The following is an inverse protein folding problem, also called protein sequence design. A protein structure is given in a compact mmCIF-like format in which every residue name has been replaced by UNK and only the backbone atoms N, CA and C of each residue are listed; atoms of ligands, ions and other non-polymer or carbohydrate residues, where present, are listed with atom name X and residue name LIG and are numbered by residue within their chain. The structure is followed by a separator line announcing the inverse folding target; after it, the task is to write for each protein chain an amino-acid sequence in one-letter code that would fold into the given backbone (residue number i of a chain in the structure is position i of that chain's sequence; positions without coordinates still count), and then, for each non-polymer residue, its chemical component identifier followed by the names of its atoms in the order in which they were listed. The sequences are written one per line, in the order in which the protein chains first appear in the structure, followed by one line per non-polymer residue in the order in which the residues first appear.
data_IF_769301761671
#
_entry.id   IF_769301761671
#
_cell.length_a   1.000
_cell.length_b   1.000
_cell.length_c   1.000
_cell.angle_alpha   90.00
_cell.angle_beta   90.00
_cell.angle_gamma   90.00
#
_symmetry.space_group_name_H-M   'P 1'
#
loop_
_entity.id
_entity.type
_entity.pdbx_description
1 polymer ?
#
# COMPACT_ATOMS: atom_id res chain seq x y z
N UNK A 1 -36.88 -8.24 -9.01
CA UNK A 1 -36.01 -9.72 -9.44
C UNK A 1 -34.07 -8.73 -9.25
N UNK A 2 -33.70 -9.22 -8.52
CA UNK A 2 -32.77 -8.43 -7.87
C UNK A 2 -31.73 -8.45 -9.42
N UNK A 3 -30.75 -6.78 -9.61
CA UNK A 3 -30.00 -7.16 -10.79
C UNK A 3 -28.55 -8.34 -10.64
N UNK A 4 -27.83 -8.84 -11.31
CA UNK A 4 -26.95 -9.49 -11.23
C UNK A 4 -25.69 -9.37 -10.23
N UNK A 5 -25.49 -7.79 -10.47
CA UNK A 5 -24.45 -7.10 -9.30
C UNK A 5 -24.83 -6.62 -7.64
N UNK A 6 -26.42 -6.70 -7.86
CA UNK A 6 -26.42 -6.76 -6.72
C UNK A 6 -26.72 -8.45 -6.18
N UNK A 7 -26.88 -9.08 -6.65
CA UNK A 7 -27.19 -10.57 -6.17
C UNK A 7 -25.51 -10.91 -5.67
N UNK A 8 -24.34 -10.47 -6.78
CA UNK A 8 -23.02 -10.68 -6.27
C UNK A 8 -22.49 -10.28 -4.99
N UNK A 9 -23.09 -8.61 -5.15
CA UNK A 9 -22.88 -7.99 -4.02
C UNK A 9 -23.25 -8.04 -2.69
N UNK A 10 -24.50 -8.93 -2.62
CA UNK A 10 -25.24 -9.15 -1.30
C UNK A 10 -24.72 -10.50 -0.88
N UNK A 11 -24.68 -11.37 -1.67
CA UNK A 11 -23.79 -12.61 -1.54
C UNK A 11 -22.27 -12.26 -0.78
N UNK A 12 -21.69 -11.67 -1.19
CA UNK A 12 -20.02 -11.44 -0.99
C UNK A 12 -20.53 -10.83 0.48
N UNK A 13 -21.55 -9.68 0.69
CA UNK A 13 -21.48 -8.79 2.25
C UNK A 13 -22.15 -9.75 3.34
N UNK A 14 -22.85 -11.03 3.21
CA UNK A 14 -23.17 -11.85 3.55
C UNK A 14 -22.40 -12.92 4.04
N UNK A 15 -21.56 -13.41 3.03
CA UNK A 15 -19.98 -14.54 3.71
C UNK A 15 -19.17 -13.69 4.66
N UNK A 16 -19.10 -12.33 4.35
CA UNK A 16 -18.10 -11.60 5.23
C UNK A 16 -18.76 -11.50 7.22
N UNK A 17 -19.97 -11.25 6.54
CA UNK A 17 -20.47 -10.86 8.12
C UNK A 17 -20.88 -12.07 8.69
N UNK A 18 -21.32 -12.90 8.27
CA UNK A 18 -21.26 -14.38 8.94
C UNK A 18 -20.34 -14.98 9.48
N UNK A 19 -18.92 -14.39 8.47
CA UNK A 19 -18.34 -15.26 9.29
C UNK A 19 -17.64 -14.18 10.50
N UNK A 20 -17.15 -13.13 10.27
CA UNK A 20 -16.95 -12.37 11.67
C UNK A 20 -17.77 -12.17 12.80
N UNK A 21 -18.84 -12.17 12.15
CA UNK A 21 -20.16 -12.21 13.41
C UNK A 21 -19.79 -13.65 14.13
N UNK A 22 -19.41 -14.50 13.61
CA UNK A 22 -19.41 -16.18 14.84
C UNK A 22 -17.75 -15.75 15.19
N UNK A 23 -17.34 -14.93 14.92
CA UNK A 23 -15.68 -14.95 15.61
C UNK A 23 -15.40 -13.97 16.61
N UNK A 24 -16.30 -12.83 16.63
CA UNK A 24 -16.18 -11.68 17.92
C UNK A 24 -16.77 -12.61 18.90
N UNK A 25 -17.66 -13.44 19.66
CA UNK A 25 -18.30 -14.34 20.21
C UNK A 25 -16.86 -14.42 21.52
N UNK A 26 -15.87 -14.81 20.72
CA UNK A 26 -14.39 -15.14 21.69
C UNK A 26 -13.55 -14.14 21.59
N UNK A 27 -13.42 -13.53 22.77
CA UNK A 27 -12.19 -13.59 23.79
C UNK A 27 -12.45 -12.14 24.86
N UNK A 28 -12.24 -12.50 25.39
CA UNK A 28 -11.78 -11.24 26.58
C UNK A 28 -10.40 -11.76 27.44
N UNK A 29 -9.27 -10.69 27.19
CA UNK A 29 -8.41 -10.87 28.03
C UNK A 29 -7.53 -9.03 28.05
N UNK A 30 -7.27 -8.58 29.55
CA UNK A 30 -6.81 -7.73 29.69
C UNK A 30 -5.04 -8.03 29.67
N UNK A 31 -4.81 -6.95 28.87
CA UNK A 31 -3.04 -6.58 28.90
C UNK A 31 -2.43 -5.45 28.80
N UNK A 32 -1.03 -5.54 29.12
CA UNK A 32 -0.38 -3.93 29.30
C UNK A 32 -0.13 -3.48 28.16
N UNK A 33 -0.05 -1.69 28.71
CA UNK A 33 0.33 -1.34 27.65
C UNK A 33 1.15 -1.18 25.97
N UNK A 34 2.01 -1.99 26.07
CA UNK A 34 3.69 -2.22 25.20
C UNK A 34 3.22 -3.47 24.55
N UNK A 35 2.94 -4.31 25.11
CA UNK A 35 2.18 -5.81 24.74
C UNK A 35 1.00 -5.56 24.07
N UNK A 36 0.39 -4.78 24.17
CA UNK A 36 -1.08 -4.48 23.49
C UNK A 36 -0.99 -3.41 21.80
N UNK A 37 0.15 -2.89 21.88
CA UNK A 37 0.23 -2.65 20.92
C UNK A 37 0.97 -3.21 19.69
N UNK A 38 1.76 -4.48 20.13
CA UNK A 38 1.78 -5.52 18.69
C UNK A 38 0.94 -6.78 18.97
N UNK A 39 0.05 -7.21 19.96
CA UNK A 39 -0.94 -8.05 19.60
C UNK A 39 -2.10 -7.31 19.48
N UNK A 40 -2.27 -5.82 18.86
CA UNK A 40 -3.05 -5.07 18.32
C UNK A 40 -2.82 -5.00 16.50
N UNK A 41 -1.49 -4.93 16.55
CA UNK A 41 -0.85 -5.38 15.00
C UNK A 41 -1.16 -6.66 14.62
N UNK A 42 -0.57 -7.94 15.27
CA UNK A 42 -0.84 -8.89 15.04
C UNK A 42 -2.25 -9.50 14.71
N UNK A 43 -3.37 -8.97 15.31
CA UNK A 43 -4.74 -8.96 15.22
C UNK A 43 -5.08 -8.76 14.00
N UNK A 44 -4.57 -7.87 13.69
CA UNK A 44 -5.38 -6.86 12.11
C UNK A 44 -4.33 -7.25 11.08
N UNK A 45 -3.38 -8.20 11.26
CA UNK A 45 -2.98 -9.40 10.25
C UNK A 45 -3.70 -10.33 10.11
N UNK A 46 -3.68 -10.63 11.03
CA UNK A 46 -4.77 -11.91 11.68
C UNK A 46 -6.12 -11.85 10.72
N UNK A 47 -6.84 -10.57 10.88
CA UNK A 47 -7.90 -10.19 10.52
C UNK A 47 -8.19 -10.08 8.95
N UNK A 48 -7.01 -9.21 8.51
CA UNK A 48 -6.62 -9.36 7.14
C UNK A 48 -5.95 -10.85 6.42
N UNK A 49 -5.57 -11.25 6.92
CA UNK A 49 -5.57 -12.44 6.42
C UNK A 49 -6.71 -13.78 6.59
N UNK A 50 -7.18 -13.88 7.24
CA UNK A 50 -8.72 -14.47 7.37
C UNK A 50 -9.64 -13.91 6.66
N UNK A 51 -9.56 -12.28 6.41
CA UNK A 51 -10.68 -11.68 5.43
C UNK A 51 -10.29 -12.31 3.73
N UNK A 52 -8.92 -12.03 3.45
CA UNK A 52 -8.46 -12.79 2.34
C UNK A 52 -8.99 -14.18 1.85
N UNK A 53 -9.18 -14.68 2.62
CA UNK A 53 -9.52 -16.16 3.02
C UNK A 53 -11.37 -16.57 2.75
N UNK A 54 -12.28 -16.01 3.54
CA UNK A 54 -13.30 -15.46 2.88
C UNK A 54 -13.72 -15.20 1.60
N UNK A 55 -13.30 -14.35 1.10
CA UNK A 55 -13.13 -13.62 0.27
C UNK A 55 -13.43 -14.60 -1.02
N UNK A 56 -11.87 -15.25 -0.77
CA UNK A 56 -11.57 -16.34 -1.68
C UNK A 56 -12.48 -17.43 -1.69
N UNK A 57 -13.09 -17.72 -0.41
CA UNK A 57 -14.40 -19.20 -0.47
C UNK A 57 -15.15 -18.65 -0.78
N UNK A 58 -15.99 -17.37 -0.36
CA UNK A 58 -17.12 -16.83 -1.11
C UNK A 58 -16.88 -17.19 -2.70
N UNK A 59 -15.97 -16.89 -3.28
CA UNK A 59 -15.61 -16.92 -5.03
C UNK A 59 -16.04 -18.28 -5.38
N UNK A 60 -15.90 -19.25 -5.00
CA UNK A 60 -15.75 -20.58 -5.11
C UNK A 60 -17.18 -21.32 -4.57
N UNK A 61 -17.84 -20.65 -3.73
CA UNK A 61 -19.11 -21.72 -2.57
C UNK A 61 -20.01 -20.86 -3.64
N UNK A 62 -21.13 -21.96 -4.12
CA UNK A 62 -22.09 -21.88 -5.04
C UNK A 62 -23.48 -20.76 -4.39
N UNK A 63 -23.81 -20.07 -5.16
CA UNK A 63 -25.01 -19.42 -4.91
C UNK A 63 -26.11 -19.79 -5.13
N UNK A 64 -27.49 -19.85 -4.28
CA UNK A 64 -28.52 -20.47 -5.13
C UNK A 64 -29.43 -19.64 -5.86
N UNK A 65 -29.44 -18.22 -5.37
CA UNK A 65 -29.64 -16.79 -6.32
C UNK A 65 -29.07 -16.98 -7.53
N UNK A 66 -27.99 -17.77 -7.65
CA UNK A 66 -27.00 -17.67 -9.05
C UNK A 66 -27.36 -19.20 -9.70
N UNK A 67 -28.40 -19.49 -9.90
CA UNK A 67 -28.70 -21.56 -10.09
C UNK A 67 -28.06 -22.71 -9.46
N UNK A 68 -27.52 -22.04 -8.38
CA UNK A 68 -26.21 -22.68 -7.89
C UNK A 68 -24.41 -22.55 -8.21
N UNK A 69 -24.69 -21.89 -9.63
CA UNK A 69 -23.56 -21.14 -9.73
C UNK A 69 -22.37 -20.58 -8.85
N UNK A 70 -21.21 -20.75 -8.93
CA UNK A 70 -20.06 -19.73 -8.20
C UNK A 70 -19.72 -18.28 -8.44
N UNK A 71 -19.71 -17.61 -8.05
CA UNK A 71 -19.30 -16.15 -8.21
C UNK A 71 -18.33 -15.94 -9.40
N UNK A 72 -16.99 -17.10 -8.85
CA UNK A 72 -15.90 -17.41 -9.95
C UNK A 72 -16.07 -17.77 -10.81
N UNK A 73 -17.33 -18.21 -11.09
CA UNK A 73 -17.31 -19.04 -12.90
C UNK A 73 -18.45 -18.36 -13.54
N UNK A 74 -19.08 -17.05 -12.85
CA UNK A 74 -20.19 -15.93 -13.55
C UNK A 74 -18.86 -15.07 -13.56
N UNK A 75 -18.51 -14.56 -12.78
CA UNK A 75 -17.06 -13.03 -12.85
C UNK A 75 -16.26 -13.08 -14.17
N UNK A 76 -15.57 -14.66 -14.26
CA UNK A 76 -14.67 -15.05 -15.17
C UNK A 76 -15.22 -15.04 -16.74
N UNK A 77 -16.35 -15.52 -16.60
CA UNK A 77 -17.34 -15.27 -17.77
C UNK A 77 -18.11 -14.30 -18.65
N UNK A 78 -17.74 -13.06 -17.59
CA UNK A 78 -18.11 -11.59 -17.88
C UNK A 78 -17.23 -11.53 -19.51
N UNK A 79 -17.38 -11.25 -20.60
CA UNK A 79 -16.80 -11.10 -21.62
C UNK A 79 -16.33 -9.63 -22.21
N UNK A 80 -17.03 -8.70 -21.44
CA UNK A 80 -17.01 -7.18 -21.73
C UNK A 80 -16.62 -6.80 -20.60
N UNK A 81 -15.49 -5.41 -20.64
CA UNK A 81 -15.11 -4.59 -19.90
C UNK A 81 -16.04 -4.16 -18.68
N UNK A 82 -17.41 -3.62 -19.73
CA UNK A 82 -18.45 -2.98 -19.27
C UNK A 82 -19.20 -3.87 -18.16
N UNK A 83 -19.29 -4.98 -18.49
CA UNK A 83 -19.67 -5.92 -17.23
C UNK A 83 -19.30 -5.86 -15.76
N UNK A 84 -17.93 -5.98 -15.99
CA UNK A 84 -17.27 -6.22 -14.67
C UNK A 84 -16.94 -4.96 -14.35
N UNK A 85 -16.88 -3.97 -15.08
CA UNK A 85 -16.52 -2.62 -14.33
C UNK A 85 -17.91 -2.40 -13.41
N UNK A 86 -19.19 -2.15 -14.46
CA UNK A 86 -20.26 -1.95 -13.88
C UNK A 86 -20.35 -3.05 -12.58
N UNK A 87 -19.56 -4.03 -11.94
CA UNK A 87 -19.58 -4.75 -11.44
C UNK A 87 -18.83 -4.01 -10.10
N UNK A 88 -17.58 -3.72 -10.77
CA UNK A 88 -17.07 -2.87 -9.61
C UNK A 88 -17.03 -1.69 -8.94
N UNK A 89 -18.06 -0.66 -10.03
CA UNK A 89 -18.57 0.28 -9.60
C UNK A 89 -19.87 0.02 -8.24
N UNK A 90 -20.16 -0.99 -9.04
CA UNK A 90 -21.60 -1.26 -8.03
C UNK A 90 -20.87 -1.87 -6.18
N UNK A 91 -20.49 -2.90 -6.59
CA UNK A 91 -19.13 -3.05 -5.13
C UNK A 91 -18.72 -2.12 -4.16
N UNK A 92 -17.96 -1.48 -4.84
CA UNK A 92 -17.39 -0.01 -4.31
C UNK A 92 -18.52 0.88 -3.39
N UNK A 93 -19.81 0.86 -3.87
CA UNK A 93 -20.67 1.63 -3.33
C UNK A 93 -21.49 1.11 -2.08
N UNK A 94 -21.43 -0.23 -2.53
CA UNK A 94 -22.31 -1.23 -1.59
C UNK A 94 -22.11 -2.34 -0.74
N UNK A 95 -20.58 -2.89 -1.05
CA UNK A 95 -20.09 -3.22 -0.34
C UNK A 95 -19.48 -3.23 1.12
N UNK A 96 -19.77 -3.73 1.52
CA UNK A 96 -19.39 -3.49 3.58
C UNK A 96 -17.93 -3.27 3.42
N UNK A 97 -17.42 -4.14 3.06
CA UNK A 97 -15.89 -4.68 2.43
C UNK A 97 -14.96 -4.33 1.33
N UNK A 98 -13.73 -4.33 1.40
CA UNK A 98 -12.86 -4.27 0.31
C UNK A 98 -13.32 -5.09 -0.79
N UNK A 99 -13.37 -4.51 -2.65
CA UNK A 99 -13.21 -5.44 -3.21
C UNK A 99 -13.00 -6.72 -3.69
N UNK A 100 -13.59 -8.07 -3.66
CA UNK A 100 -13.12 -9.06 -4.20
C UNK A 100 -11.96 -9.23 -4.95
N UNK A 101 -10.82 -9.73 -4.62
CA UNK A 101 -9.83 -10.23 -5.51
C UNK A 101 -10.25 -10.83 -6.83
N UNK A 102 -11.36 -11.61 -7.03
CA UNK A 102 -11.72 -12.14 -8.05
C UNK A 102 -12.05 -11.33 -8.99
N UNK A 103 -12.52 -9.73 -8.95
CA UNK A 103 -13.48 -9.07 -9.56
C UNK A 103 -11.89 -8.25 -10.15
N UNK A 104 -11.31 -7.74 -8.84
CA UNK A 104 -9.85 -7.23 -9.51
C UNK A 104 -9.03 -7.96 -10.49
N UNK A 105 -8.83 -8.95 -10.73
CA UNK A 105 -8.10 -10.02 -11.30
C UNK A 105 -8.77 -10.55 -12.57
N UNK A 106 -10.17 -9.93 -12.77
CA UNK A 106 -10.75 -10.13 -13.88
C UNK A 106 -11.04 -8.28 -14.52
N UNK A 107 -10.72 -7.23 -14.01
CA UNK A 107 -10.76 -6.05 -14.56
C UNK A 107 -9.37 -5.72 -15.30
N UNK A 108 -8.37 -6.79 -14.60
CA UNK A 108 -6.83 -6.41 -14.82
C UNK A 108 -6.69 -7.52 -16.28
N UNK A 109 -7.62 -8.66 -16.40
CA UNK A 109 -7.52 -9.19 -18.14
C UNK A 109 -7.93 -8.07 -18.88
N UNK A 110 -8.43 -7.13 -18.63
CA UNK A 110 -8.43 -6.46 -19.73
C UNK A 110 -7.67 -5.14 -20.12
N UNK A 111 -6.22 -5.05 -19.39
CA UNK A 111 -5.24 -3.96 -19.27
C UNK A 111 -5.21 -2.98 -19.05
N UNK A 112 -4.78 -2.30 -20.61
CA UNK A 112 -4.71 -0.63 -20.66
C UNK A 112 -6.34 -0.33 -20.51
N UNK A 113 -7.40 -1.03 -20.92
CA UNK A 113 -8.64 -0.46 -21.13
C UNK A 113 -9.24 -0.10 -19.47
N UNK A 114 -8.69 -1.23 -18.53
CA UNK A 114 -8.75 -1.10 -17.26
C UNK A 114 -7.87 -0.23 -16.20
N UNK A 115 -6.95 -0.26 -16.75
CA UNK A 115 -5.68 1.03 -16.35
C UNK A 115 -6.53 2.06 -15.91
N UNK A 116 -6.64 2.69 -18.03
CA UNK A 116 -7.57 3.95 -18.09
C UNK A 116 -8.57 4.29 -16.78
N UNK A 117 -9.46 3.35 -17.11
CA UNK A 117 -11.20 3.57 -16.83
C UNK A 117 -10.87 3.89 -15.46
N UNK A 118 -9.85 2.96 -14.21
CA UNK A 118 -9.83 3.42 -13.09
C UNK A 118 -9.13 4.44 -13.17
N UNK A 119 -8.03 5.03 -13.88
CA UNK A 119 -7.15 6.39 -13.71
C UNK A 119 -7.90 7.43 -13.67
N UNK A 120 -8.89 7.59 -14.76
CA UNK A 120 -9.75 8.25 -14.87
C UNK A 120 -10.89 8.55 -13.49
N UNK A 121 -11.36 7.24 -13.43
CA UNK A 121 -12.12 7.93 -11.99
C UNK A 121 -11.82 7.94 -10.85
N UNK A 122 -10.40 7.61 -10.71
CA UNK A 122 -9.61 7.75 -9.83
C UNK A 122 -9.31 9.51 -9.25
N UNK A 123 -8.80 10.26 -10.66
CA UNK A 123 -8.78 11.67 -11.30
C UNK A 123 -9.91 11.87 -11.22
N UNK A 124 -11.36 11.90 -11.37
CA UNK A 124 -12.15 12.31 -11.44
C UNK A 124 -13.13 12.96 -10.12
N UNK A 125 -12.62 11.59 -8.87
CA UNK A 125 -13.10 11.90 -7.38
C UNK A 125 -11.87 12.86 -6.52
N UNK A 126 -10.75 13.54 -7.45
CA UNK A 126 -10.05 13.88 -6.76
C UNK A 126 -10.56 15.23 -5.82
N UNK A 127 -11.27 15.99 -6.48
CA UNK A 127 -11.69 17.77 -6.00
C UNK A 127 -12.03 17.54 -4.48
N UNK A 128 -12.55 16.52 -4.18
CA UNK A 128 -13.15 15.92 -2.32
C UNK A 128 -12.53 15.07 -1.77
N UNK A 129 -12.81 15.33 -0.78
CA UNK A 129 -12.07 14.04 0.44
C UNK A 129 -12.51 12.93 -0.31
N UNK A 130 -11.24 11.87 0.05
CA UNK A 130 -10.89 10.37 -1.07
C UNK A 130 -12.80 9.93 -0.48
N UNK A 131 -13.49 9.20 -1.39
CA UNK A 131 -14.61 8.76 -1.55
C UNK A 131 -14.09 7.50 -1.60
N UNK A 132 -15.60 6.36 -1.51
CA UNK A 132 -15.60 4.61 -2.02
C UNK A 132 -14.54 4.81 -3.00
N UNK A 133 -15.17 5.60 -4.02
CA UNK A 133 -14.63 5.10 -5.41
C UNK A 133 -13.18 5.63 -5.48
N UNK A 134 -12.97 6.79 -5.27
CA UNK A 134 -11.35 7.05 -5.27
C UNK A 134 -10.74 5.80 -4.66
N UNK A 135 -10.94 5.37 -3.24
CA UNK A 135 -10.18 4.75 -2.60
C UNK A 135 -10.15 3.21 -3.40
N UNK A 136 -11.61 2.77 -4.06
CA UNK A 136 -11.30 1.47 -5.08
C UNK A 136 -10.28 1.34 -6.08
N UNK A 137 -10.14 2.66 -7.02
CA UNK A 137 -9.93 2.74 -8.16
C UNK A 137 -8.09 2.39 -8.04
N UNK A 138 -7.60 3.19 -6.69
CA UNK A 138 -6.56 3.72 -6.56
C UNK A 138 -6.06 2.16 -5.78
N UNK A 139 -6.59 1.60 -4.96
CA UNK A 139 -6.18 0.49 -4.31
C UNK A 139 -6.52 -1.26 -6.03
N UNK A 140 -7.33 -0.97 -6.74
CA UNK A 140 -6.96 -1.56 -7.33
C UNK A 140 -5.72 -1.53 -9.01
N UNK A 141 -5.33 -0.08 -8.74
CA UNK A 141 -4.65 0.48 -9.49
C UNK A 141 -3.15 -0.46 -8.93
N UNK A 142 -3.01 -0.26 -7.92
CA UNK A 142 -2.31 -1.35 -7.21
C UNK A 142 -1.96 -2.73 -7.05
N UNK A 143 -2.83 -2.79 -7.03
CA UNK A 143 -3.18 -4.72 -7.08
C UNK A 143 -2.82 -5.49 -7.99
N UNK A 144 -2.85 -4.01 -9.18
CA UNK A 144 -2.92 -5.13 -10.82
C UNK A 144 -1.46 -5.83 -10.56
N UNK A 145 -0.46 -4.85 -9.98
CA UNK A 145 1.10 -5.85 -10.65
C UNK A 145 1.65 -5.18 -11.34
N UNK A 146 1.28 -4.45 -12.27
CA UNK A 146 2.03 -3.92 -14.18
C UNK A 146 2.08 -2.45 -13.59
N UNK A 147 3.88 -2.80 -14.89
CA UNK A 147 4.19 -1.84 -15.03
C UNK A 147 3.51 -0.10 -15.18
N UNK A 148 2.57 -0.75 -16.04
CA UNK A 148 1.93 0.74 -16.55
C UNK A 148 1.02 1.24 -15.86
N UNK A 149 0.45 0.18 -14.77
CA UNK A 149 -0.62 0.66 -13.70
C UNK A 149 0.22 1.76 -12.74
N UNK A 150 1.30 1.99 -12.57
CA UNK A 150 2.28 2.76 -11.68
C UNK A 150 2.64 4.06 -12.18
N UNK A 151 2.30 4.14 -13.54
CA UNK A 151 2.63 5.50 -13.68
C UNK A 151 1.18 6.30 -13.62
N UNK A 152 -0.41 5.67 -13.75
CA UNK A 152 -1.57 6.92 -13.38
C UNK A 152 -1.52 7.30 -11.79
N UNK A 153 -0.79 5.79 -10.81
CA UNK A 153 -0.42 6.39 -9.56
C UNK A 153 0.02 7.11 -8.88
N UNK A 154 1.22 7.39 -9.93
CA UNK A 154 2.46 8.95 -9.85
C UNK A 154 1.90 10.23 -10.07
N UNK A 155 0.91 9.68 -11.38
CA UNK A 155 0.49 11.35 -11.85
C UNK A 155 -0.55 11.63 -10.83
N UNK A 156 -1.88 10.47 -10.08
CA UNK A 156 -2.29 11.05 -9.04
C UNK A 156 -1.25 11.43 -8.10
N UNK A 157 -0.64 11.12 -7.54
CA UNK A 157 0.27 11.61 -6.25
C UNK A 157 0.84 12.78 -6.67
N UNK A 158 0.89 13.57 -8.01
CA UNK A 158 1.84 15.05 -7.79
C UNK A 158 0.88 15.61 -8.27
N UNK A 159 -0.97 15.54 -9.34
CA UNK A 159 -2.56 16.09 -9.34
C UNK A 159 -2.76 16.38 -7.72
N UNK A 160 -2.62 15.37 -6.56
CA UNK A 160 -3.24 15.22 -5.00
C UNK A 160 -2.03 16.35 -4.11
N UNK A 161 -0.25 16.42 -4.77
CA UNK A 161 0.34 17.69 -4.03
C UNK A 161 -0.15 17.98 -2.62
N UNK A 162 -0.11 17.44 -1.74
CA UNK A 162 -0.27 17.51 -0.54
C UNK A 162 -1.63 17.67 0.17
N UNK A 163 -2.78 17.25 -0.36
CA UNK A 163 -4.19 16.97 0.10
C UNK A 163 -4.18 15.82 0.67
N UNK A 164 -4.01 15.98 2.46
CA UNK A 164 -3.79 14.88 3.22
C UNK A 164 -3.95 13.21 3.06
N UNK A 165 -5.84 13.18 2.85
CA UNK A 165 -5.73 11.36 3.17
C UNK A 165 -5.78 10.99 1.89
N UNK A 166 -5.62 11.52 0.61
CA UNK A 166 -5.84 11.20 -0.80
C UNK A 166 -4.62 10.44 -1.01
N UNK A 167 -3.35 11.41 -0.52
CA UNK A 167 -1.90 10.23 -0.47
C UNK A 167 -1.49 9.25 0.18
N UNK A 168 -2.28 9.38 1.36
CA UNK A 168 -2.41 8.09 2.39
C UNK A 168 -2.43 6.65 1.29
N UNK A 169 -3.65 6.78 0.51
CA UNK A 169 -4.14 5.63 -0.30
C UNK A 169 -2.84 5.25 -1.78
N UNK A 170 -2.72 6.46 -2.28
CA UNK A 170 -1.88 6.96 -3.04
C UNK A 170 -0.45 5.89 -3.07
N UNK A 171 -0.10 6.14 -1.47
CA UNK A 171 1.14 5.59 -0.88
C UNK A 171 1.37 4.31 -1.01
N UNK A 172 -0.64 3.46 -0.47
CA UNK A 172 -0.38 2.46 -0.40
C UNK A 172 -0.63 1.43 -1.36
N UNK A 173 -1.14 1.87 -2.62
CA UNK A 173 -1.03 1.34 -3.99
C UNK A 173 0.09 1.33 -4.40
N UNK A 174 0.75 2.07 -4.20
CA UNK A 174 2.17 2.11 -4.69
C UNK A 174 3.10 1.34 -3.79
N UNK A 175 2.86 0.78 -2.47
CA UNK A 175 3.47 -0.30 -1.68
C UNK A 175 2.74 -1.45 -2.14
N UNK A 176 1.74 -1.58 -2.43
CA UNK A 176 0.99 -2.80 -2.95
C UNK A 176 1.62 -3.30 -4.34
N UNK A 177 1.27 -2.18 -5.33
CA UNK A 177 2.05 -3.29 -6.63
C UNK A 177 3.60 -3.71 -6.46
N UNK A 178 4.17 -3.01 -5.42
CA UNK A 178 5.70 -4.18 -5.46
C UNK A 178 6.63 -3.75 -5.98
N UNK A 179 7.08 -5.01 -6.26
CA UNK A 179 8.83 -4.77 -7.52
C UNK A 179 8.09 -4.24 -8.49
N UNK A 180 6.84 -3.90 -9.63
CA UNK A 180 6.58 -3.31 -10.52
C UNK A 180 7.02 -1.60 -10.48
N UNK A 181 6.89 -0.76 -9.06
CA UNK A 181 7.50 0.25 -8.74
C UNK A 181 8.67 0.81 -9.49
N UNK A 182 9.72 -0.24 -9.19
CA UNK A 182 11.35 -0.35 -9.15
C UNK A 182 11.79 0.53 -10.15
N UNK A 183 11.42 0.43 -11.75
CA UNK A 183 12.28 1.20 -12.70
C UNK A 183 11.11 2.42 -12.67
N UNK A 184 9.92 2.52 -12.85
CA UNK A 184 9.09 4.07 -12.95
C UNK A 184 9.79 4.59 -11.90
N UNK A 185 10.01 4.24 -10.76
CA UNK A 185 10.41 5.41 -9.61
C UNK A 185 11.79 5.83 -9.44
N UNK A 186 12.74 5.12 -10.28
CA UNK A 186 14.27 4.65 -10.64
C UNK A 186 14.32 6.08 -11.78
N UNK A 187 13.67 5.55 -12.22
CA UNK A 187 12.83 7.03 -14.08
C UNK A 187 12.60 7.72 -13.12
N UNK A 188 11.92 8.73 -12.25
CA UNK A 188 11.20 9.92 -12.37
C UNK A 188 11.94 10.49 -10.86
N UNK A 189 12.59 9.37 -10.05
CA UNK A 189 13.48 10.23 -8.82
C UNK A 189 15.00 10.53 -9.09
N UNK A 190 15.38 9.67 -10.39
CA UNK A 190 17.21 9.83 -10.72
C UNK A 190 17.07 11.75 -11.47
N UNK A 191 17.75 12.38 -10.60
CA UNK A 191 17.90 13.55 -10.69
C UNK A 191 17.46 14.69 -10.47
N UNK A 192 16.51 14.24 -9.64
CA UNK A 192 14.86 15.16 -9.08
C UNK A 192 15.54 16.01 -7.73
N UNK A 193 15.14 17.17 -7.58
CA UNK A 193 14.96 17.65 -5.85
C UNK A 193 14.01 16.80 -5.48
N UNK A 194 14.04 16.71 -4.03
CA UNK A 194 13.36 15.44 -3.36
C UNK A 194 12.28 16.46 -2.39
N UNK A 195 11.01 17.04 -3.23
CA UNK A 195 10.11 17.68 -2.61
C UNK A 195 8.81 16.45 -1.90
N UNK A 196 7.97 16.83 -1.78
CA UNK A 196 7.00 16.17 -0.84
C UNK A 196 6.55 14.47 -1.32
N UNK A 197 6.09 15.30 -3.08
CA UNK A 197 5.87 13.73 -3.32
C UNK A 197 7.19 13.00 -3.73
N UNK A 198 8.16 13.13 -4.07
CA UNK A 198 9.64 12.74 -4.05
C UNK A 198 9.83 11.97 -2.81
N UNK A 199 9.84 12.51 -1.53
CA UNK A 199 9.88 12.21 -0.50
C UNK A 199 8.95 10.38 -0.10
N UNK A 200 8.04 10.79 -0.39
CA UNK A 200 6.91 9.58 -0.46
C UNK A 200 7.04 8.54 -1.36
N UNK A 201 7.34 9.04 -2.86
CA UNK A 201 8.33 7.81 -3.84
C UNK A 201 9.49 7.55 -3.57
N UNK A 202 10.44 8.51 -2.84
CA UNK A 202 11.65 7.58 -2.42
C UNK A 202 11.45 6.30 -1.66
N UNK A 203 10.73 6.61 -0.33
CA UNK A 203 10.08 5.70 0.29
C UNK A 203 9.11 4.49 0.12
N UNK A 204 8.62 4.54 -1.02
CA UNK A 204 7.70 3.41 -1.72
C UNK A 204 8.71 2.70 -2.34
N UNK A 205 9.90 3.61 -3.36
CA UNK A 205 10.88 2.58 -3.85
C UNK A 205 12.13 1.86 -2.84
N UNK A 206 12.81 2.79 -1.63
CA UNK A 206 13.01 1.63 -0.35
C UNK A 206 12.41 0.25 0.03
N UNK A 207 11.23 0.79 0.38
CA UNK A 207 10.32 -0.51 0.65
C UNK A 207 10.51 -1.60 -0.20
N UNK A 208 9.92 -1.42 -1.44
CA UNK A 208 10.15 -2.21 -2.62
C UNK A 208 11.44 -2.87 -2.87
N UNK A 209 12.66 -2.09 -2.85
CA UNK A 209 13.82 -2.29 -2.63
C UNK A 209 14.90 -2.90 -1.81
N UNK A 210 13.76 -3.28 -0.79
CA UNK A 210 14.79 -4.00 0.59
C UNK A 210 14.97 -5.19 0.37
N UNK A 211 13.96 -6.32 -0.15
CA UNK A 211 14.86 -7.57 -0.65
C UNK A 211 16.40 -7.84 -1.84
N UNK A 212 16.12 -6.59 -2.59
CA UNK A 212 16.61 -6.47 -3.95
C UNK A 212 18.19 -6.29 -4.05
N UNK A 213 18.89 -5.84 -3.22
CA UNK A 213 20.01 -4.67 -2.50
C UNK A 213 20.30 -4.22 -3.68
N UNK A 214 19.53 -3.49 -4.90
CA UNK A 214 19.67 -2.85 -6.19
C UNK A 214 20.58 -1.72 -5.87
N UNK A 215 21.80 -1.39 -6.35
CA UNK A 215 22.74 -0.41 -6.36
C UNK A 215 22.50 1.09 -6.50
N UNK A 216 21.22 0.98 -7.69
CA UNK A 216 20.71 2.15 -7.84
C UNK A 216 19.99 3.15 -6.88
N UNK A 217 19.13 1.95 -6.15
CA UNK A 217 18.12 2.49 -5.17
C UNK A 217 19.00 3.18 -4.12
N UNK A 218 20.47 2.43 -3.58
CA UNK A 218 21.05 2.31 -2.40
C UNK A 218 21.78 4.36 -2.92
N UNK A 219 22.28 3.95 -4.19
CA UNK A 219 22.73 5.34 -4.64
C UNK A 219 22.06 6.47 -4.54
N UNK A 220 20.33 6.81 -4.74
CA UNK A 220 19.38 7.69 -4.81
C UNK A 220 19.49 7.75 -3.52
N UNK A 221 19.06 6.76 -2.64
CA UNK A 221 18.93 7.06 -0.99
C UNK A 221 20.10 7.90 -0.38
N UNK A 222 20.92 7.23 -0.97
CA UNK A 222 22.25 8.38 0.01
C UNK A 222 22.38 9.50 -1.13
N UNK A 223 22.25 9.37 -2.11
CA UNK A 223 22.02 10.77 -2.48
C UNK A 223 20.95 11.98 -1.45
N UNK A 224 20.06 11.34 -1.77
CA UNK A 224 19.06 12.15 -0.75
C UNK A 224 19.35 12.37 0.41
N UNK A 225 19.96 11.54 1.26
CA UNK A 225 20.84 12.19 2.14
C UNK A 225 21.36 13.18 2.64
N UNK A 226 22.51 13.22 1.11
CA UNK A 226 23.76 14.16 1.22
C UNK A 226 22.95 15.49 0.72
N UNK A 227 22.32 15.37 -0.11
CA UNK A 227 21.61 16.73 -0.75
C UNK A 227 20.35 17.72 0.04
N UNK A 228 19.47 16.51 0.85
CA UNK A 228 18.51 17.36 1.40
C UNK A 228 18.94 17.96 2.79
N UNK A 229 17.69 19.26 3.54
CA UNK A 229 18.25 19.97 4.20
C UNK A 229 17.96 19.14 5.28
N UNK A 230 16.47 18.84 5.47
CA UNK A 230 15.90 17.96 6.32
C UNK A 230 16.72 16.32 6.31
N UNK A 231 17.31 15.71 6.82
CA UNK A 231 17.61 14.59 6.56
C UNK A 231 16.89 13.25 7.29
N UNK A 232 15.90 13.82 8.09
CA UNK A 232 14.86 12.44 8.63
C UNK A 232 14.06 11.71 7.25
N UNK A 233 13.77 12.19 6.46
CA UNK A 233 13.35 11.38 5.44
C UNK A 233 14.18 10.27 4.53
N UNK A 234 15.27 10.57 4.17
CA UNK A 234 16.14 9.92 3.85
C UNK A 234 16.86 8.67 5.00
N UNK A 235 16.99 9.11 6.14
CA UNK A 235 17.45 8.31 7.29
C UNK A 235 16.38 6.79 7.52
N UNK A 236 15.02 7.66 7.47
CA UNK A 236 13.73 6.71 7.83
C UNK A 236 14.03 5.56 6.30
N UNK A 237 14.11 5.96 5.21
CA UNK A 237 14.34 5.72 3.60
C UNK A 237 15.38 4.26 3.99
N UNK A 238 16.54 4.72 4.28
CA UNK A 238 17.75 4.10 4.40
C UNK A 238 17.63 2.83 5.39
N UNK A 239 16.74 3.34 6.33
CA UNK A 239 16.52 1.65 7.41
C UNK A 239 15.56 1.13 6.90
N UNK A 240 14.51 2.10 6.45
CA UNK A 240 13.26 0.61 5.58
C UNK A 240 14.06 -0.24 4.51
N UNK A 241 15.20 0.28 3.43
CA UNK A 241 15.74 -0.24 2.75
C UNK A 241 16.74 -1.46 3.16
N UNK A 242 17.42 -1.16 4.70
CA UNK A 242 17.68 -2.37 5.08
C UNK A 242 19.78 -2.57 4.77
N UNK A 243 20.06 -1.57 4.10
CA UNK A 243 21.32 -2.17 3.69
C UNK A 243 22.14 -1.23 4.48
N UNK A 244 23.49 -2.44 5.27
CA UNK A 244 24.10 -2.09 6.56
C UNK A 244 25.35 -1.14 6.07
N UNK A 245 25.60 -0.77 4.34
CA UNK A 245 26.69 -0.12 3.22
C UNK A 245 26.11 1.71 4.28
N UNK A 246 24.81 1.83 4.62
CA UNK A 246 24.83 3.31 5.25
C UNK A 246 25.03 3.22 6.51
N UNK A 247 25.66 1.93 7.14
CA UNK A 247 26.50 2.50 8.94
C UNK A 247 27.65 3.52 8.90
N UNK A 248 28.12 3.44 7.93
CA UNK A 248 29.55 4.23 8.02
C UNK A 248 29.06 6.05 7.65
N UNK A 249 28.19 6.01 6.43
CA UNK A 249 27.54 7.62 6.33
C UNK A 249 26.88 8.06 7.82
N UNK A 250 26.36 6.97 7.88
CA UNK A 250 25.42 7.79 9.09
C UNK A 250 26.13 8.03 10.88
N UNK A 251 26.98 7.16 10.92
CA UNK A 251 28.34 7.69 12.05
C UNK A 251 29.53 8.27 11.81
N UNK A 252 29.69 8.86 10.69
CA UNK A 252 30.26 9.97 9.91
C UNK A 252 30.08 11.41 10.15
N UNK A 253 28.23 10.85 10.00
CA UNK A 253 27.20 12.01 9.88
C UNK A 253 27.26 13.05 11.76
N UNK A 254 27.28 11.84 12.22
CA UNK A 254 26.98 12.36 13.45
C UNK A 254 27.90 12.64 14.18
N UNK A 255 29.44 12.23 14.17
CA UNK A 255 30.76 12.59 14.24
C UNK A 255 31.08 14.04 13.92
N UNK A 256 30.50 14.76 12.76
CA UNK A 256 30.82 16.09 12.53
C UNK A 256 29.51 16.89 12.83
N UNK A 257 28.04 16.62 12.81
CA UNK A 257 27.46 17.24 13.07
C UNK A 257 27.00 17.29 14.80
N UNK A 258 27.36 18.29 15.41
CA UNK A 258 27.38 17.89 16.99
C UNK A 258 26.06 18.34 17.57
N UNK A 259 25.72 19.68 16.75
CA UNK A 259 24.05 20.16 16.89
C UNK A 259 23.50 19.83 15.99
N UNK A 260 22.89 18.27 16.06
CA UNK A 260 21.93 17.82 15.62
C UNK A 260 20.48 18.03 16.31
N UNK A 261 19.20 17.73 15.49
CA UNK A 261 18.19 17.44 16.52
C UNK A 261 18.25 16.42 17.09
N UNK A 262 17.56 16.60 18.27
CA UNK A 262 17.33 15.72 19.09
C UNK A 262 16.82 14.09 18.24
N UNK A 263 15.31 14.48 17.80
CA UNK A 263 14.75 13.71 16.80
C UNK A 263 15.68 12.56 15.99
N UNK A 264 16.13 14.09 15.22
CA UNK A 264 17.00 12.66 14.09
C UNK A 264 18.62 12.20 14.57
N UNK A 265 18.71 12.79 15.63
CA UNK A 265 19.85 11.73 15.91
C UNK A 265 19.56 10.02 16.68
N UNK A 266 18.58 10.30 17.67
CA UNK A 266 17.83 9.36 17.95
C UNK A 266 17.61 8.60 16.97
N UNK A 267 17.05 8.60 15.42
CA UNK A 267 16.57 8.14 14.96
C UNK A 267 17.42 7.36 13.31
N UNK A 268 18.87 8.18 13.89
CA UNK A 268 19.94 7.63 12.89
C UNK A 268 20.51 6.85 13.90
N UNK A 269 20.20 7.01 14.91
CA UNK A 269 21.17 5.80 16.25
C UNK A 269 20.65 4.67 16.29
N UNK A 270 18.84 4.33 16.37
CA UNK A 270 18.19 3.29 15.94
C UNK A 270 18.29 2.52 14.45
N UNK A 271 18.67 3.64 13.40
CA UNK A 271 18.85 3.10 12.17
C UNK A 271 20.31 2.58 12.63
N UNK A 272 21.03 2.75 13.04
CA UNK A 272 22.26 1.78 13.16
C UNK A 272 22.77 0.47 13.16
N UNK A 273 21.50 1.07 14.56
CA UNK A 273 21.54 -0.87 15.76
C UNK A 273 20.96 -1.49 14.62
N UNK A 274 19.82 -1.02 14.17
CA UNK A 274 18.57 -1.98 12.93
C UNK A 274 19.62 -2.96 12.33
N UNK A 275 20.44 -1.54 11.75
CA UNK A 275 21.40 -2.21 10.50
C UNK A 275 22.62 -3.28 11.17
N UNK A 276 22.84 -3.80 12.47
CA UNK A 276 23.35 -4.41 12.72
C UNK A 276 25.04 -3.67 13.21
N UNK A 277 24.81 -2.13 13.17
CA UNK A 277 25.99 -1.46 13.63
C UNK A 277 25.59 -1.35 15.26
N UNK A 278 27.13 -0.81 15.74
CA UNK A 278 27.36 -0.07 17.18
C UNK A 278 27.05 1.22 17.32
N UNK A 279 26.28 1.77 18.00
CA UNK A 279 25.74 3.26 18.84
C UNK A 279 26.56 3.93 20.43
N UNK A 280 27.39 2.81 21.03
CA UNK A 280 27.92 2.67 22.12
C UNK A 280 28.51 4.27 22.15
N UNK A 281 29.57 4.53 21.12
CA UNK A 281 30.48 5.78 21.36
C UNK A 281 29.56 7.03 21.06
N UNK A 282 28.38 6.95 20.70
CA UNK A 282 27.56 8.00 20.93
C UNK A 282 26.12 8.35 22.17
N UNK A 283 26.82 7.43 22.89
CA UNK A 283 25.26 7.15 23.93
C UNK A 283 25.44 8.12 24.88
N UNK A 284 26.89 8.99 25.04
CA UNK A 284 27.05 10.53 25.89
C UNK A 284 26.95 11.69 25.80
N UNK A 285 26.49 11.99 24.07
CA UNK A 285 26.37 13.00 23.36
C UNK A 285 24.69 13.43 23.52
N UNK A 286 24.04 13.36 24.49
CA UNK A 286 23.03 13.20 24.46
C UNK A 286 22.43 13.09 25.83
#
# INVERSE_FOLDING_TARGET
MLNLNEILTESYCTAIRKHFENSLVSEKGGFSAGGREFELYSRLEQYHNEKKKVMNEWAETAVEQLNGMTPSVLINGMEKFSDVFDLFLYMAEHADDDIPPIVIQKLKSFKNEAISALADLAASHLESDPDMLFIAAVSALGEFELTDAVFPLIDLAYKVNDRNAAMDFIEEALRNAGTCVIEPLLEILEGKEIGTVEKMLLYVLASAGSNCRDDRIYRLLRQAFRTMEDKMPAVICLNVYGDGRAIPMLRGYLERNRQIEKNLFFEILGTIEKLGGRTDDFSRLF
#
